data_IF_821251983110
#
_entry.id   IF_821251983110
#
_cell.length_a   1.000
_cell.length_b   1.000
_cell.length_c   1.000
_cell.angle_alpha   90.00
_cell.angle_beta   90.00
_cell.angle_gamma   90.00
#
_symmetry.space_group_name_H-M   'P 1'
#
loop_
_entity.id
_entity.type
_entity.pdbx_description
1 polymer ?
#
# COMPACT_ATOMS: atom_id res chain seq x y z
N UNK A 1 42.27 24.52 -9.37
CA UNK A 1 41.81 23.91 -10.21
C UNK A 1 40.62 22.79 -10.15
N UNK A 2 39.73 23.10 -9.14
CA UNK A 2 38.59 22.52 -8.50
C UNK A 2 37.04 23.95 -8.67
N UNK A 3 37.49 24.88 -8.57
CA UNK A 3 36.84 26.00 -9.27
C UNK A 3 36.67 26.57 -10.57
N UNK A 4 37.59 25.95 -11.12
CA UNK A 4 37.51 26.71 -12.97
C UNK A 4 36.24 25.30 -13.50
N UNK A 5 35.90 24.25 -12.85
CA UNK A 5 35.16 23.20 -13.40
C UNK A 5 33.50 24.08 -13.35
N UNK A 6 33.52 24.11 -11.94
CA UNK A 6 32.09 25.02 -11.24
C UNK A 6 31.78 26.39 -12.65
N UNK A 7 32.20 27.39 -13.17
CA UNK A 7 32.15 28.23 -13.82
C UNK A 7 32.42 27.75 -15.60
N UNK A 8 32.70 26.40 -15.71
CA UNK A 8 32.51 25.94 -17.22
C UNK A 8 31.08 25.32 -17.14
N UNK A 9 30.41 24.78 -16.30
CA UNK A 9 29.33 23.87 -16.29
C UNK A 9 28.18 24.80 -16.01
N UNK A 10 28.32 26.21 -15.25
CA UNK A 10 27.14 27.62 -15.21
C UNK A 10 27.34 28.29 -16.84
N UNK A 11 28.41 28.43 -17.51
CA UNK A 11 28.69 29.03 -19.01
C UNK A 11 27.77 27.98 -19.27
N UNK A 12 27.77 26.75 -19.98
CA UNK A 12 27.21 25.81 -20.54
C UNK A 12 25.45 25.75 -20.22
N UNK A 13 24.98 26.80 -19.58
CA UNK A 13 23.64 26.34 -19.10
C UNK A 13 23.24 27.89 -19.29
N UNK A 14 24.01 29.02 -19.78
CA UNK A 14 23.59 30.45 -19.85
C UNK A 14 24.07 30.70 -21.29
N UNK A 15 24.86 29.84 -22.16
CA UNK A 15 25.15 30.94 -23.20
C UNK A 15 24.96 29.70 -23.98
N UNK A 16 23.71 29.35 -25.18
CA UNK A 16 23.86 29.37 -26.24
C UNK A 16 22.13 29.66 -26.91
N UNK A 17 22.04 31.15 -27.21
CA UNK A 17 21.65 31.46 -28.15
C UNK A 17 21.13 30.86 -29.30
N UNK A 18 19.77 30.99 -29.65
CA UNK A 18 18.62 30.55 -30.66
C UNK A 18 19.89 30.67 -32.22
N UNK A 19 20.26 29.34 -32.83
CA UNK A 19 19.81 29.30 -34.15
C UNK A 19 18.47 28.28 -34.28
N UNK A 20 17.69 28.56 -35.14
CA UNK A 20 16.78 27.80 -35.63
C UNK A 20 17.07 26.82 -36.12
N UNK A 21 17.04 25.35 -35.18
CA UNK A 21 16.91 24.11 -35.42
C UNK A 21 15.54 24.20 -34.65
N UNK A 22 14.80 23.78 -35.85
CA UNK A 22 13.20 23.42 -35.92
C UNK A 22 13.47 21.92 -34.61
N UNK A 23 13.69 22.10 -33.66
CA UNK A 23 13.72 21.54 -32.58
C UNK A 23 12.20 21.26 -31.96
N UNK A 24 11.91 20.12 -32.78
CA UNK A 24 10.18 19.75 -32.46
C UNK A 24 10.58 20.08 -30.91
N UNK A 25 9.64 20.96 -30.48
CA UNK A 25 10.09 21.19 -28.79
C UNK A 25 9.26 20.10 -28.32
N UNK A 26 10.36 18.97 -26.83
CA UNK A 26 9.77 18.04 -26.90
C UNK A 26 8.17 18.07 -26.25
N UNK A 27 7.22 16.57 -27.42
CA UNK A 27 5.86 17.21 -27.01
C UNK A 27 5.68 16.66 -26.14
N UNK A 28 5.24 17.97 -25.15
CA UNK A 28 5.09 17.98 -23.87
C UNK A 28 3.36 17.40 -24.12
N UNK A 29 3.15 16.22 -24.62
CA UNK A 29 1.95 15.60 -24.30
C UNK A 29 1.33 16.43 -23.06
N UNK A 30 0.76 17.22 -23.35
CA UNK A 30 -0.70 18.04 -22.13
C UNK A 30 -1.08 16.48 -22.01
N UNK A 31 -0.19 15.58 -21.13
CA UNK A 31 -1.08 14.95 -20.06
C UNK A 31 -1.73 15.64 -19.11
N UNK A 32 -3.12 16.29 -19.55
CA UNK A 32 -3.99 16.50 -18.62
C UNK A 32 -3.93 15.59 -17.32
N UNK A 33 -2.73 15.67 -16.74
CA UNK A 33 -2.30 16.06 -15.12
C UNK A 33 -3.54 15.99 -14.67
N UNK A 34 -4.85 15.48 -14.57
CA UNK A 34 -5.73 15.14 -14.17
C UNK A 34 -5.80 15.93 -12.75
N UNK A 35 -5.95 16.60 -12.03
CA UNK A 35 -5.24 17.83 -10.66
C UNK A 35 -5.95 16.81 -9.62
N UNK A 36 -6.95 15.56 -10.09
CA UNK A 36 -7.58 14.75 -8.83
C UNK A 36 -7.04 14.06 -8.30
N UNK A 37 -5.96 14.86 -7.13
CA UNK A 37 -6.17 14.08 -6.09
C UNK A 37 -6.18 12.42 -5.40
N UNK A 38 -4.91 12.02 -5.89
CA UNK A 38 -4.68 10.87 -5.52
C UNK A 38 -5.27 10.55 -3.92
N UNK A 39 -6.16 9.40 -3.60
CA UNK A 39 -6.96 8.32 -2.59
C UNK A 39 -5.49 8.20 -1.50
N UNK A 40 -5.29 9.05 -0.32
CA UNK A 40 -4.71 8.50 0.64
C UNK A 40 -5.79 6.81 1.38
N UNK A 41 -5.25 5.84 1.36
CA UNK A 41 -6.10 4.88 2.09
C UNK A 41 -5.38 4.82 3.59
N UNK A 42 -6.12 4.60 4.57
CA UNK A 42 -5.35 4.46 5.72
C UNK A 42 -5.67 2.97 6.17
N UNK A 43 -4.47 2.38 6.74
CA UNK A 43 -4.74 1.04 7.84
C UNK A 43 -5.00 1.48 9.04
N UNK A 44 -6.44 0.86 9.44
CA UNK A 44 -7.45 0.90 10.41
C UNK A 44 -7.06 -0.34 11.52
N UNK A 45 -6.98 -0.83 12.44
CA UNK A 45 -7.57 -1.63 13.38
C UNK A 45 -8.32 -1.78 14.57
N UNK A 46 -8.43 -0.25 14.86
CA UNK A 46 -9.14 0.19 16.19
C UNK A 46 -10.35 1.63 15.80
N UNK A 47 -11.09 1.81 16.19
CA UNK A 47 -12.67 2.62 16.25
C UNK A 47 -11.16 3.89 16.82
N UNK A 48 -10.59 3.93 17.01
CA UNK A 48 -9.58 5.88 17.06
C UNK A 48 -9.39 5.20 15.41
N UNK A 49 -8.70 4.57 14.92
CA UNK A 49 -8.12 5.01 13.72
C UNK A 49 -9.13 5.04 12.47
N UNK A 50 -10.59 4.41 12.65
CA UNK A 50 -11.23 5.14 12.27
C UNK A 50 -11.67 6.36 12.26
N UNK A 51 -11.85 6.96 13.51
CA UNK A 51 -12.02 7.97 14.47
C UNK A 51 -11.23 9.39 13.19
N UNK A 52 -9.62 8.57 13.36
CA UNK A 52 -8.46 9.49 12.64
C UNK A 52 -8.71 9.91 11.74
N UNK A 53 -9.27 8.92 10.54
CA UNK A 53 -9.40 9.08 9.21
C UNK A 53 -10.71 9.76 8.73
N UNK A 54 -11.51 10.12 9.41
CA UNK A 54 -12.56 10.57 9.44
C UNK A 54 -12.29 12.08 9.42
N UNK A 55 -11.75 12.49 10.59
CA UNK A 55 -10.95 13.39 11.23
C UNK A 55 -10.46 14.34 9.99
N UNK A 56 -9.41 13.71 9.48
CA UNK A 56 -8.38 13.90 7.85
C UNK A 56 -9.50 13.72 6.72
N UNK A 57 -10.56 13.67 6.76
CA UNK A 57 -11.70 13.55 5.40
C UNK A 57 -11.55 12.26 4.09
N UNK A 58 -10.25 11.46 5.48
CA UNK A 58 -10.05 10.46 4.20
C UNK A 58 -11.53 9.24 4.29
N UNK A 59 -12.06 9.10 3.12
CA UNK A 59 -12.88 8.49 2.75
C UNK A 59 -12.37 6.45 2.72
N UNK A 60 -11.59 6.46 2.19
CA UNK A 60 -10.75 5.10 1.87
C UNK A 60 -10.43 4.42 3.34
N UNK A 61 -10.58 3.49 3.52
CA UNK A 61 -9.85 2.49 4.84
C UNK A 61 -9.94 0.80 4.59
N UNK A 62 -8.42 0.33 5.32
CA UNK A 62 -8.46 -0.56 5.32
C UNK A 62 -8.39 -1.53 6.89
N UNK A 63 -9.67 -1.99 6.84
CA UNK A 63 -9.93 -2.59 7.85
C UNK A 63 -8.81 -4.40 8.01
N UNK A 64 -7.87 -3.79 8.85
CA UNK A 64 -7.37 -4.99 8.93
C UNK A 64 -7.84 -5.68 10.42
N UNK A 65 -7.26 -7.10 10.08
CA UNK A 65 -8.07 -8.20 10.74
C UNK A 65 -7.26 -9.58 11.00
N UNK A 66 -6.92 -10.41 12.31
CA UNK A 66 -6.00 -11.52 12.08
C UNK A 66 -6.92 -12.55 11.55
N UNK A 67 -8.39 -12.33 11.32
CA UNK A 67 -9.43 -13.18 10.58
C UNK A 67 -10.30 -13.46 11.30
N UNK A 68 -11.44 -14.36 11.09
CA UNK A 68 -12.26 -14.35 11.58
C UNK A 68 -12.58 -15.78 12.56
N UNK A 69 -11.78 -16.60 12.37
CA UNK A 69 -11.71 -18.26 12.22
C UNK A 69 -10.92 -18.19 13.49
N UNK A 70 -11.27 -19.15 14.25
CA UNK A 70 -10.96 -20.10 15.48
C UNK A 70 -9.31 -20.41 15.13
N UNK A 71 -8.10 -20.73 16.03
CA UNK A 71 -6.79 -21.03 15.16
C UNK A 71 -6.73 -22.03 16.23
N UNK A 72 -5.78 -23.53 15.10
CA UNK A 72 -5.75 -24.65 15.11
C UNK A 72 -6.73 -25.59 15.13
N UNK A 73 -7.86 -25.54 14.64
CA UNK A 73 -9.09 -26.27 14.99
C UNK A 73 -9.83 -26.56 13.32
N UNK A 74 -10.29 -27.27 12.42
CA UNK A 74 -11.37 -27.46 11.61
C UNK A 74 -11.97 -25.71 11.80
N UNK A 75 -12.46 -25.04 10.38
CA UNK A 75 -13.20 -24.01 9.94
C UNK A 75 -13.59 -24.20 11.17
N UNK A 76 -14.21 -22.85 11.83
CA UNK A 76 -14.97 -22.76 12.93
C UNK A 76 -14.99 -21.16 13.37
N UNK A 77 -16.11 -20.30 13.15
CA UNK A 77 -16.40 -18.92 13.14
C UNK A 77 -16.05 -18.88 14.89
N UNK A 78 -14.48 -17.88 14.91
CA UNK A 78 -14.52 -16.79 16.22
C UNK A 78 -15.41 -15.30 16.04
N UNK A 79 -16.42 -15.61 16.69
CA UNK A 79 -18.02 -14.95 16.83
C UNK A 79 -17.13 -13.69 17.77
N UNK A 80 -15.89 -13.77 18.62
CA UNK A 80 -15.57 -12.17 19.35
C UNK A 80 -14.78 -11.84 18.37
N UNK A 81 -13.94 -12.60 17.28
CA UNK A 81 -13.15 -11.87 16.77
C UNK A 81 -14.28 -10.97 15.25
N UNK A 82 -15.59 -11.72 14.67
CA UNK A 82 -16.65 -11.48 14.20
C UNK A 82 -16.97 -10.40 14.54
N UNK A 83 -17.43 -10.21 16.61
CA UNK A 83 -18.16 -9.19 16.45
C UNK A 83 -17.04 -8.04 16.67
N UNK A 84 -16.31 -8.20 16.69
CA UNK A 84 -14.93 -7.09 16.83
C UNK A 84 -14.57 -6.44 15.39
N UNK A 85 -14.83 -6.71 14.14
CA UNK A 85 -15.12 -6.62 12.85
C UNK A 85 -16.09 -5.76 12.38
N UNK A 86 -17.36 -6.46 13.06
CA UNK A 86 -18.77 -5.57 12.66
C UNK A 86 -18.64 -4.18 13.40
N UNK A 87 -17.68 -4.60 14.76
CA UNK A 87 -17.91 -2.95 15.31
C UNK A 87 -17.06 -2.04 14.53
N UNK A 88 -15.76 -2.29 13.60
CA UNK A 88 -15.24 -1.21 13.11
C UNK A 88 -15.65 -1.43 11.54
N UNK A 89 -16.67 -2.04 11.09
CA UNK A 89 -17.54 -2.30 9.22
C UNK A 89 -18.47 -0.99 10.45
N UNK A 90 -18.98 -1.15 11.21
CA UNK A 90 -20.71 0.00 11.70
C UNK A 90 -20.08 1.41 11.96
N UNK A 91 -18.67 1.04 12.63
CA UNK A 91 -18.03 2.33 12.79
C UNK A 91 -17.71 2.93 10.92
N UNK A 92 -17.10 2.45 10.44
CA UNK A 92 -17.09 3.29 9.01
C UNK A 92 -18.09 3.34 8.29
N UNK A 93 -19.03 2.74 7.91
CA UNK A 93 -20.51 3.30 8.01
C UNK A 93 -21.35 3.90 8.18
N UNK A 94 -21.24 4.46 9.55
CA UNK A 94 -21.74 5.81 10.17
C UNK A 94 -20.79 6.85 9.21
N UNK A 95 -19.61 6.92 9.09
CA UNK A 95 -18.74 8.08 8.54
C UNK A 95 -18.72 7.65 7.12
N UNK A 96 -19.69 7.23 6.34
CA UNK A 96 -20.20 6.81 5.58
C UNK A 96 -18.93 6.80 4.32
N UNK A 97 -17.96 5.67 4.98
CA UNK A 97 -16.48 5.92 4.64
C UNK A 97 -16.51 4.15 3.46
N UNK A 98 -15.70 3.73 2.29
CA UNK A 98 -15.28 3.08 1.86
C UNK A 98 -14.31 2.15 2.75
N UNK A 99 -14.43 0.95 2.48
CA UNK A 99 -13.88 0.33 2.89
C UNK A 99 -13.47 -1.47 2.35
N UNK A 100 -11.98 -1.62 2.39
CA UNK A 100 -11.58 -2.69 2.59
C UNK A 100 -11.66 -3.67 4.21
N UNK A 101 -11.55 -5.27 3.69
CA UNK A 101 -11.17 -5.86 5.36
C UNK A 101 -10.14 -6.77 4.26
N UNK A 102 -8.86 -6.34 5.13
CA UNK A 102 -7.33 -6.92 5.08
C UNK A 102 -7.80 -8.03 6.23
N UNK A 103 -7.22 -9.49 5.44
CA UNK A 103 -6.99 -10.31 6.72
C UNK A 103 -5.98 -10.73 6.49
N UNK A 104 -5.02 -11.18 7.47
CA UNK A 104 -3.52 -11.28 7.62
C UNK A 104 -4.10 -12.94 7.37
N UNK A 105 -3.14 -13.65 6.72
CA UNK A 105 -2.56 -14.90 6.49
C UNK A 105 -2.41 -15.50 8.32
N UNK A 106 -2.03 -14.32 9.23
CA UNK A 106 -1.19 -14.92 10.09
C UNK A 106 0.53 -15.45 9.54
N UNK A 107 1.32 -15.47 11.09
CA UNK A 107 2.53 -16.27 10.85
C UNK A 107 1.66 -17.73 11.07
N UNK A 108 1.70 -18.56 10.20
CA UNK A 108 1.58 -19.89 10.84
C UNK A 108 2.45 -20.18 10.83
N UNK A 109 2.72 -20.72 12.81
CA UNK A 109 3.57 -21.41 13.29
C UNK A 109 3.22 -22.61 13.69
N UNK A 110 3.71 -23.67 13.30
CA UNK A 110 3.99 -24.87 13.53
C UNK A 110 3.93 -25.10 14.94
N UNK A 111 3.94 -26.36 15.58
CA UNK A 111 3.70 -26.84 17.17
C UNK A 111 4.86 -26.63 17.82
N UNK A 112 6.14 -25.76 17.07
CA UNK A 112 7.57 -25.92 17.20
C UNK A 112 7.67 -24.41 17.39
N UNK A 113 6.78 -24.03 17.16
CA UNK A 113 6.72 -22.26 17.10
C UNK A 113 8.11 -21.29 15.92
N UNK A 114 8.38 -22.37 14.63
CA UNK A 114 8.63 -22.38 13.47
C UNK A 114 7.74 -21.45 12.55
N UNK A 115 8.51 -20.43 12.21
CA UNK A 115 8.05 -19.78 11.04
C UNK A 115 7.19 -20.76 9.56
N UNK A 116 5.97 -20.64 9.27
CA UNK A 116 5.41 -21.55 8.19
C UNK A 116 4.41 -20.87 7.73
N UNK A 117 4.28 -20.90 6.53
CA UNK A 117 3.48 -20.26 5.63
C UNK A 117 1.77 -21.32 5.85
N UNK A 118 0.37 -20.90 6.25
CA UNK A 118 -0.52 -21.62 6.30
C UNK A 118 -0.68 -22.11 5.10
N UNK A 119 -0.52 -21.63 4.29
CA UNK A 119 -0.52 -22.14 2.98
C UNK A 119 0.06 -23.46 2.48
N UNK A 120 1.30 -23.49 3.42
CA UNK A 120 1.66 -25.17 2.97
C UNK A 120 0.55 -26.42 3.21
N UNK A 121 -0.35 -26.26 4.19
CA UNK A 121 -1.46 -27.42 4.40
C UNK A 121 -3.04 -27.22 3.18
N UNK A 122 -3.34 -27.57 2.36
CA UNK A 122 -4.38 -27.56 1.80
C UNK A 122 -5.80 -27.67 2.81
N UNK A 123 -5.55 -28.20 3.55
CA UNK A 123 -6.85 -28.07 4.42
C UNK A 123 -6.87 -26.42 5.20
N UNK A 124 -5.45 -25.60 5.16
CA UNK A 124 -5.56 -24.75 5.98
C UNK A 124 -5.78 -23.28 4.80
N UNK A 125 -5.50 -23.82 3.43
CA UNK A 125 -5.99 -22.66 2.40
C UNK A 125 -7.62 -23.03 2.22
N UNK A 126 -8.32 -24.34 2.25
CA UNK A 126 -9.24 -24.61 2.19
C UNK A 126 -10.16 -23.47 3.26
N UNK A 127 -9.53 -23.53 5.38
CA UNK A 127 -10.32 -23.51 5.82
C UNK A 127 -10.23 -21.50 5.43
N UNK A 128 -9.02 -21.00 4.97
CA UNK A 128 -9.17 -19.38 4.35
C UNK A 128 -9.94 -19.01 3.36
N UNK A 129 -9.53 -19.87 2.67
CA UNK A 129 -11.04 -19.85 1.84
C UNK A 129 -12.74 -19.82 1.81
N UNK A 130 -12.73 -20.59 3.14
CA UNK A 130 -14.44 -20.61 3.62
C UNK A 130 -14.58 -19.19 4.24
N UNK A 131 -13.24 -18.57 4.95
CA UNK A 131 -13.25 -17.80 6.16
C UNK A 131 -13.76 -16.35 4.94
N UNK A 132 -13.02 -16.48 3.64
CA UNK A 132 -13.00 -14.84 3.23
C UNK A 132 -14.66 -15.28 2.46
N UNK A 133 -15.73 -16.17 2.32
CA UNK A 133 -16.29 -16.59 1.49
C UNK A 133 -17.36 -16.05 2.68
N UNK A 134 -17.26 -16.12 3.93
CA UNK A 134 -18.26 -16.11 4.67
C UNK A 134 -17.93 -14.57 5.14
N UNK A 135 -16.85 -14.09 4.90
CA UNK A 135 -16.81 -12.41 5.12
C UNK A 135 -17.52 -11.74 3.94
N UNK A 136 -16.78 -11.98 2.86
CA UNK A 136 -17.97 -11.57 1.36
C UNK A 136 -19.07 -11.42 1.36
N UNK A 137 -19.92 -12.72 1.88
CA UNK A 137 -21.33 -13.05 1.66
C UNK A 137 -21.82 -12.23 2.70
N UNK A 138 -21.45 -11.65 4.27
CA UNK A 138 -21.78 -10.49 4.79
C UNK A 138 -21.99 -9.29 4.68
N UNK A 139 -20.86 -8.65 3.90
CA UNK A 139 -21.01 -7.32 3.63
C UNK A 139 -20.82 -7.09 2.15
N UNK A 140 -20.79 -7.65 1.10
CA UNK A 140 -21.43 -7.56 -0.19
C UNK A 140 -22.32 -6.94 -0.60
N UNK A 141 -23.25 -7.01 0.33
CA UNK A 141 -24.45 -5.99 0.00
C UNK A 141 -23.88 -4.46 0.27
N UNK A 142 -23.33 -4.49 1.24
CA UNK A 142 -22.98 -3.23 1.57
C UNK A 142 -22.28 -2.15 0.50
N UNK A 143 -22.64 -1.18 0.48
CA UNK A 143 -22.22 0.27 -0.52
C UNK A 143 -20.87 0.40 -0.01
N UNK A 144 -20.12 0.35 0.92
CA UNK A 144 -18.94 1.12 1.59
C UNK A 144 -18.16 0.17 1.21
N UNK A 145 -18.51 -1.12 0.64
CA UNK A 145 -17.77 -2.38 1.03
C UNK A 145 -16.42 -2.58 -0.70
N UNK A 146 -15.84 -2.07 -0.59
CA UNK A 146 -14.79 -2.56 -1.74
C UNK A 146 -14.17 -3.30 -2.10
N UNK A 147 -13.77 -4.31 -0.95
CA UNK A 147 -13.34 -5.89 -1.36
C UNK A 147 -12.08 -6.27 -0.11
N UNK A 148 -11.97 -7.41 0.03
CA UNK A 148 -10.93 -8.13 0.86
C UNK A 148 -9.75 -8.11 0.27
N UNK A 149 -8.73 -7.59 1.17
CA UNK A 149 -7.74 -7.55 0.72
C UNK A 149 -6.64 -8.97 1.62
N UNK A 150 -5.73 -9.71 1.13
CA UNK A 150 -5.04 -10.61 1.73
C UNK A 150 -3.32 -10.34 1.71
N UNK A 151 -3.29 -10.23 3.09
CA UNK A 151 -2.24 -9.71 3.50
C UNK A 151 -1.25 -11.35 3.81
N UNK A 152 -0.20 -11.57 2.75
CA UNK A 152 0.45 -13.10 2.97
C UNK A 152 1.79 -12.63 3.57
N UNK A 153 1.57 -12.86 4.46
CA UNK A 153 2.81 -13.11 5.49
C UNK A 153 3.89 -13.73 5.59
N UNK A 154 5.29 -13.98 4.93
CA UNK A 154 6.11 -14.83 4.40
C UNK A 154 5.51 -15.90 3.73
N UNK A 155 5.29 -15.50 2.83
CA UNK A 155 4.70 -16.37 1.56
C UNK A 155 5.96 -17.58 1.24
N UNK A 156 7.31 -17.84 1.24
CA UNK A 156 8.40 -18.62 1.09
C UNK A 156 7.88 -18.62 -0.70
N UNK A 157 8.45 -19.46 -1.22
CA UNK A 157 8.19 -19.72 -2.64
C UNK A 157 6.60 -19.96 -3.36
N UNK A 158 5.84 -20.16 -2.57
CA UNK A 158 4.47 -20.96 -2.80
C UNK A 158 3.62 -19.77 -2.39
N UNK A 159 4.11 -18.44 -2.83
CA UNK A 159 2.58 -17.22 -2.59
C UNK A 159 1.95 -17.54 -4.09
N UNK A 160 2.50 -17.74 -5.13
CA UNK A 160 1.11 -17.69 -6.54
C UNK A 160 0.65 -18.68 -6.05
N UNK A 161 1.16 -20.23 -5.76
CA UNK A 161 -0.26 -21.17 -5.81
C UNK A 161 -1.19 -21.05 -5.14
N UNK A 162 -0.57 -20.26 -3.47
CA UNK A 162 -1.51 -19.78 -2.36
C UNK A 162 -2.74 -19.24 -2.75
N UNK A 163 -2.49 -18.27 -3.62
CA UNK A 163 -3.38 -16.81 -4.35
C UNK A 163 -4.13 -17.65 -5.59
N UNK A 164 -3.81 -18.98 -6.36
CA UNK A 164 -4.15 -19.35 -7.34
C UNK A 164 -5.39 -20.25 -6.54
N UNK A 165 -4.75 -20.60 -5.64
CA UNK A 165 -5.87 -22.01 -5.15
C UNK A 165 -7.03 -20.90 -4.03
N UNK A 166 -6.84 -20.05 -3.30
CA UNK A 166 -7.56 -19.06 -2.83
C UNK A 166 -8.66 -18.24 -4.41
N UNK A 167 -8.04 -17.77 -5.26
CA UNK A 167 -8.81 -17.32 -6.45
C UNK A 167 -9.90 -18.42 -6.72
N UNK A 168 -9.46 -19.39 -7.04
CA UNK A 168 -10.24 -20.74 -7.27
C UNK A 168 -11.79 -21.44 -6.54
N UNK A 169 -11.40 -20.91 -5.49
CA UNK A 169 -11.78 -21.38 -3.97
C UNK A 169 -12.99 -19.80 -3.59
N UNK A 170 -12.61 -18.51 -3.95
CA UNK A 170 -13.43 -17.58 -3.45
C UNK A 170 -13.27 -16.80 -4.92
N UNK A 171 -14.50 -17.34 -5.35
CA UNK A 171 -15.05 -16.55 -6.86
C UNK A 171 -15.49 -15.28 -7.15
N UNK A 172 -14.81 -14.06 -6.52
CA UNK A 172 -14.76 -13.44 -6.32
C UNK A 172 -13.72 -11.95 -7.04
N UNK A 173 -14.28 -11.22 -7.51
CA UNK A 173 -13.46 -10.33 -8.54
C UNK A 173 -12.79 -8.91 -7.63
N UNK A 174 -13.43 -8.87 -6.31
CA UNK A 174 -12.67 -7.87 -5.71
C UNK A 174 -11.69 -7.71 -4.71
N UNK A 175 -10.84 -9.01 -5.12
CA UNK A 175 -9.37 -9.56 -4.03
C UNK A 175 -8.38 -8.60 -4.34
N UNK A 176 -7.87 -8.07 -3.38
CA UNK A 176 -6.22 -6.98 -3.45
C UNK A 176 -5.05 -7.99 -2.62
N UNK A 177 -4.07 -8.07 -3.26
CA UNK A 177 -2.82 -8.86 -2.18
C UNK A 177 -2.26 -8.22 -2.10
N UNK A 178 -1.96 -7.85 -0.50
CA UNK A 178 -0.50 -7.36 -0.42
C UNK A 178 0.59 -8.72 -0.17
N UNK A 179 1.40 -7.92 -1.22
CA UNK A 179 2.35 -9.28 -1.27
C UNK A 179 3.58 -8.50 -0.96
N UNK A 180 4.58 -8.34 0.38
CA UNK A 180 5.29 -7.95 0.57
C UNK A 180 6.24 -8.19 -0.20
N UNK A 181 7.05 -7.44 -0.66
CA UNK A 181 8.42 -7.52 -1.88
C UNK A 181 9.29 -7.07 -1.20
N UNK A 182 10.66 -7.72 -1.34
CA UNK A 182 11.91 -7.59 -0.29
C UNK A 182 12.81 -6.81 -0.77
N UNK A 183 12.83 -6.48 -2.67
CA UNK A 183 13.68 -5.33 -3.28
C UNK A 183 12.14 -4.84 -4.29
N UNK A 184 12.52 -3.36 -4.01
CA UNK A 184 12.52 -2.80 -5.74
C UNK A 184 12.80 -3.05 -7.12
N UNK A 185 14.08 -3.21 -6.89
CA UNK A 185 14.85 -3.44 -8.23
C UNK A 185 14.13 -4.79 -8.51
N UNK A 186 14.14 -6.35 -8.14
CA UNK A 186 13.72 -7.80 -9.08
C UNK A 186 12.35 -8.12 -9.15
N UNK A 187 11.33 -6.94 -8.82
CA UNK A 187 9.97 -6.97 -9.12
C UNK A 187 9.44 -7.89 -10.14
N UNK A 188 8.96 -8.69 -10.77
CA UNK A 188 7.67 -9.61 -11.55
C UNK A 188 6.97 -9.09 -10.84
N UNK A 189 6.30 -8.36 -11.19
CA UNK A 189 4.36 -8.07 -10.51
C UNK A 189 3.53 -9.24 -11.71
N UNK A 190 2.59 -10.16 -10.59
CA UNK A 190 2.17 -10.79 -11.24
C UNK A 190 0.71 -10.21 -11.69
N UNK A 191 0.65 -10.21 -12.87
CA UNK A 191 -0.32 -9.20 -13.93
C UNK A 191 -1.93 -9.87 -13.91
N UNK A 192 -2.00 -10.68 -13.47
CA UNK A 192 -3.41 -11.53 -13.30
C UNK A 192 -4.02 -10.65 -12.12
N UNK A 193 -3.86 -10.22 -10.93
CA UNK A 193 -4.02 -9.71 -9.62
C UNK A 193 -3.89 -8.59 -9.29
N UNK A 194 -4.59 -7.57 -8.62
CA UNK A 194 -4.17 -6.16 -8.43
C UNK A 194 -3.76 -6.78 -7.25
N UNK A 195 -2.37 -6.32 -7.47
CA UNK A 195 -1.14 -6.31 -5.97
C UNK A 195 -1.18 -4.78 -5.91
N UNK A 196 -0.83 -5.08 -4.11
CA UNK A 196 -0.38 -4.23 -3.58
C UNK A 196 1.03 -4.27 -3.34
N UNK A 197 1.61 -3.58 -3.51
CA UNK A 197 3.88 -3.39 -3.44
C UNK A 197 3.92 -2.48 -2.03
N UNK A 198 4.69 -3.91 -1.10
CA UNK A 198 4.32 -2.66 0.35
C UNK A 198 6.07 -2.56 0.10
N UNK A 199 6.02 -1.01 0.72
CA UNK A 199 6.88 -0.48 0.98
C UNK A 199 7.61 -0.46 2.68
N UNK A 200 8.02 -1.09 3.22
CA UNK A 200 8.57 -1.11 4.53
C UNK A 200 9.81 -0.28 5.03
N UNK A 201 9.65 0.94 5.50
CA UNK A 201 10.80 1.81 5.98
C UNK A 201 10.99 1.55 7.47
N UNK A 202 12.46 1.14 7.71
CA UNK A 202 12.75 1.69 9.55
C UNK A 202 13.91 2.43 9.88
N UNK A 203 13.88 3.21 8.62
CA UNK A 203 14.68 5.04 9.40
C UNK A 203 13.96 5.59 9.72
N UNK A 204 14.34 6.77 10.44
CA UNK A 204 13.47 7.87 11.44
C UNK A 204 14.09 8.86 10.26
N UNK A 205 15.02 9.27 9.16
CA UNK A 205 15.24 9.92 8.71
C UNK A 205 15.45 10.52 6.93
N UNK A 206 14.96 11.16 6.16
CA UNK A 206 14.91 11.25 4.52
C UNK A 206 15.00 12.75 4.86
N UNK A 207 15.94 12.56 3.43
CA UNK A 207 16.91 11.98 2.44
C UNK A 207 17.90 11.32 3.03
N UNK A 208 18.40 10.39 3.35
CA UNK A 208 19.42 9.34 3.58
C UNK A 208 19.61 8.14 3.73
N UNK A 209 18.75 7.63 4.28
CA UNK A 209 18.95 5.94 4.11
C UNK A 209 17.57 5.28 4.27
N UNK A 210 17.03 4.71 3.82
CA UNK A 210 15.91 3.31 4.11
C UNK A 210 16.71 2.22 4.38
N UNK A 211 16.28 2.11 5.63
CA UNK A 211 16.52 0.28 6.00
C UNK A 211 15.21 -0.80 5.52
N UNK A 212 15.40 -1.40 4.98
CA UNK A 212 14.39 -1.83 4.08
C UNK A 212 14.10 -3.30 4.41
N UNK A 213 15.24 -3.88 5.10
CA UNK A 213 15.17 -5.51 6.26
C UNK A 213 16.51 -5.84 7.15
N UNK A 214 17.52 -5.08 6.59
CA UNK A 214 18.47 -5.32 7.89
C UNK A 214 20.16 -4.33 7.09
N UNK A 215 19.79 -4.07 5.88
CA UNK A 215 20.92 -3.36 5.17
C UNK A 215 20.66 -1.76 5.16
N UNK A 216 21.69 -0.57 5.44
CA UNK A 216 20.86 0.48 5.18
C UNK A 216 21.14 0.81 3.12
N UNK A 217 20.17 0.97 2.78
CA UNK A 217 19.91 1.39 1.04
C UNK A 217 19.54 2.45 0.88
N UNK A 218 20.19 3.52 0.83
CA UNK A 218 19.92 4.40 -0.04
C UNK A 218 18.52 4.92 -0.86
N UNK A 219 17.54 5.45 -0.46
CA UNK A 219 16.22 5.62 -1.66
C UNK A 219 16.86 6.61 -2.54
N UNK A 220 17.27 6.24 -4.02
CA UNK A 220 17.00 6.88 -4.95
C UNK A 220 15.83 7.12 -5.67
N UNK A 221 15.60 8.18 -5.61
CA UNK A 221 14.04 8.71 -5.80
C UNK A 221 14.52 8.29 -7.21
N UNK A 222 15.07 8.76 -7.96
CA UNK A 222 14.81 8.01 -9.44
C UNK A 222 14.20 7.01 -9.36
N UNK A 223 15.28 6.54 -9.32
CA UNK A 223 15.32 4.72 -9.03
C UNK A 223 13.51 4.12 -8.31
N UNK A 224 13.05 5.14 -7.38
CA UNK A 224 11.50 4.38 -6.88
C UNK A 224 11.31 4.95 -7.90
N UNK A 225 11.04 6.10 -8.37
CA UNK A 225 9.93 6.68 -9.50
C UNK A 225 9.83 6.06 -10.54
N UNK A 226 11.42 5.09 -11.21
CA UNK A 226 11.05 4.61 -12.36
C UNK A 226 10.55 2.80 -11.94
N UNK A 227 10.92 2.34 -11.04
CA UNK A 227 10.20 1.05 -10.29
C UNK A 227 8.53 1.20 -10.19
N UNK A 228 8.04 2.54 -9.73
CA UNK A 228 6.46 2.87 -9.53
C UNK A 228 6.25 2.93 -10.99
N UNK A 229 6.69 3.11 -11.83
CA UNK A 229 5.98 4.16 -13.12
C UNK A 229 6.27 2.77 -14.34
N UNK A 230 7.44 1.07 -14.00
CA UNK A 230 6.79 0.39 -14.37
C UNK A 230 6.04 -0.24 -14.22
N UNK A 231 5.68 -0.50 -12.73
CA UNK A 231 4.59 -1.41 -11.86
C UNK A 231 3.43 -0.61 -12.26
N UNK A 232 3.25 0.82 -12.77
CA UNK A 232 1.92 1.31 -13.21
C UNK A 232 1.61 0.62 -14.74
N UNK A 233 2.22 1.09 -15.05
CA UNK A 233 2.62 0.16 -17.05
C UNK A 233 1.96 -1.15 -16.62
N UNK A 234 2.87 -1.81 -16.25
CA UNK A 234 2.22 -3.73 -15.83
C UNK A 234 1.03 -3.89 -15.39
N UNK A 235 0.73 -3.01 -14.50
CA UNK A 235 -0.85 -3.34 -13.72
C UNK A 235 -1.24 -1.91 -12.89
N UNK A 236 -2.30 -1.44 -14.00
CA UNK A 236 -3.10 0.12 -13.73
C UNK A 236 -3.77 -0.01 -12.64
N UNK A 237 -3.91 -1.25 -11.85
CA UNK A 237 -4.92 -1.27 -10.36
C UNK A 237 -3.62 -1.71 -9.11
N UNK A 238 -2.61 -1.09 -9.35
CA UNK A 238 -1.57 -1.79 -8.26
C UNK A 238 -1.86 -0.13 -7.05
N UNK A 239 -1.77 -0.47 -5.86
CA UNK A 239 -1.63 0.83 -5.11
C UNK A 239 -0.48 0.32 -4.51
N UNK A 240 0.06 1.43 -3.60
CA UNK A 240 1.46 1.60 -3.26
C UNK A 240 1.69 1.63 -1.76
N UNK A 241 1.21 0.76 -0.27
CA UNK A 241 1.33 0.49 0.98
C UNK A 241 2.61 0.58 1.38
N UNK A 242 2.69 2.07 2.35
CA UNK A 242 3.89 2.27 3.15
C UNK A 242 3.57 2.00 4.44
N UNK A 243 5.05 1.96 5.01
CA UNK A 243 4.72 1.38 6.79
C UNK A 243 6.40 2.21 6.67
N UNK A 244 6.17 3.11 7.84
CA UNK A 244 7.03 3.61 8.35
C UNK A 244 7.35 4.20 9.93
N UNK A 245 8.27 3.99 10.92
CA UNK A 245 7.81 4.49 11.71
C UNK A 245 8.00 6.07 12.15
N UNK A 246 6.41 6.65 11.38
CA UNK A 246 6.29 7.86 11.11
C UNK A 246 6.56 8.69 12.02
N UNK A 247 7.49 9.88 11.53
CA UNK A 247 7.96 11.03 12.23
C UNK A 247 7.94 12.58 11.64
N UNK A 248 8.30 13.32 11.87
CA UNK A 248 8.05 14.86 11.65
C UNK A 248 9.61 15.02 10.40
N UNK A 249 10.26 14.44 10.92
CA UNK A 249 11.33 14.22 9.69
C UNK A 249 11.29 13.36 8.34
N UNK A 250 10.00 12.65 8.38
CA UNK A 250 9.52 12.12 6.94
C UNK A 250 8.82 12.64 6.20
N UNK A 251 8.38 14.33 6.46
CA UNK A 251 8.17 15.37 5.86
C UNK A 251 7.83 15.51 4.20
N UNK A 252 9.39 15.40 3.72
CA UNK A 252 10.25 15.50 2.37
C UNK A 252 9.37 13.86 1.68
N UNK A 253 9.62 13.31 2.42
CA UNK A 253 9.19 11.62 2.67
C UNK A 253 8.03 11.41 1.80
N UNK A 254 6.95 11.89 2.74
CA UNK A 254 5.61 11.71 2.20
C UNK A 254 5.06 12.52 1.48
N UNK A 255 5.63 13.97 1.10
CA UNK A 255 5.94 14.93 -0.31
C UNK A 255 5.79 13.87 -1.45
N UNK A 256 7.18 14.02 -1.19
CA UNK A 256 7.98 12.81 -2.68
C UNK A 256 6.75 11.77 -2.93
N UNK A 257 6.31 10.92 -1.88
CA UNK A 257 5.12 9.46 -1.97
C UNK A 257 3.91 10.28 -3.08
N UNK A 258 3.43 11.76 -2.36
CA UNK A 258 1.98 12.42 -2.83
C UNK A 258 2.18 13.09 -4.35
N UNK A 259 3.45 13.71 -4.60
CA UNK A 259 3.68 14.13 -5.90
C UNK A 259 3.77 12.39 -6.55
N UNK A 260 4.57 11.70 -6.44
CA UNK A 260 4.64 10.53 -7.13
C UNK A 260 3.09 9.84 -7.77
N UNK A 261 2.49 10.17 -6.61
CA UNK A 261 1.04 9.12 -6.32
C UNK A 261 0.24 9.92 -7.44
N UNK A 262 0.29 11.42 -7.45
CA UNK A 262 -0.47 12.35 -7.99
C UNK A 262 0.21 12.12 -9.29
N UNK A 263 1.11 12.14 -10.05
CA UNK A 263 1.93 11.90 -10.92
C UNK A 263 1.78 10.41 -11.64
N UNK A 264 1.92 9.83 -11.16
CA UNK A 264 1.22 8.13 -11.44
C UNK A 264 -0.30 7.28 -11.25
N UNK A 265 -0.56 8.51 -10.88
CA UNK A 265 -2.45 7.92 -10.62
C UNK A 265 -2.57 6.68 -9.58
N UNK A 266 -1.81 6.60 -8.32
CA UNK A 266 -1.60 5.71 -7.46
C UNK A 266 -2.68 5.60 -6.46
N UNK A 267 -3.35 5.02 -5.69
CA UNK A 267 -3.63 5.07 -4.21
C UNK A 267 -2.79 4.71 -3.46
N UNK A 268 -2.24 5.54 -2.42
CA UNK A 268 -1.41 5.33 -1.26
C UNK A 268 -1.74 4.88 -0.02
N UNK A 269 -1.38 3.57 0.25
CA UNK A 269 -1.84 2.74 1.72
C UNK A 269 -1.15 3.36 2.63
N UNK A 270 -1.53 4.13 4.11
CA UNK A 270 -0.72 4.51 4.81
C UNK A 270 -0.49 3.72 6.15
N UNK A 271 0.45 2.65 6.40
CA UNK A 271 -0.15 1.88 7.88
C UNK A 271 0.81 2.38 8.76
N UNK A 272 1.19 2.20 10.17
CA UNK A 272 1.25 2.23 11.09
C UNK A 272 0.75 4.14 11.37
N UNK A 273 -1.20 4.08 11.30
CA UNK A 273 -1.29 5.64 11.43
C UNK A 273 -1.38 5.97 13.08
N UNK A 274 -1.33 5.23 13.83
CA UNK A 274 -0.79 5.41 15.61
C UNK A 274 0.19 6.85 15.22
N UNK A 275 0.98 6.34 14.11
CA UNK A 275 2.39 7.37 14.84
C UNK A 275 2.09 9.18 13.69
N UNK A 276 1.32 8.66 12.77
CA UNK A 276 1.37 9.82 11.65
C UNK A 276 0.71 11.16 12.74
N UNK A 277 -0.46 10.07 13.64
CA UNK A 277 -1.32 11.06 14.55
C UNK A 277 -0.80 12.16 15.20
N UNK A 278 0.23 11.68 15.91
CA UNK A 278 1.65 12.27 16.49
C UNK A 278 2.78 13.44 15.80
N UNK A 279 2.19 13.53 14.74
CA UNK A 279 3.02 13.92 13.43
C UNK A 279 2.40 15.54 13.29
N UNK A 280 2.52 16.71 13.66
CA UNK A 280 1.87 17.61 12.82
C UNK A 280 2.34 18.13 11.28
N UNK A 281 3.68 17.80 10.94
CA UNK A 281 4.02 17.85 9.70
C UNK A 281 3.62 17.17 9.09
N UNK A 282 3.35 15.85 9.10
CA UNK A 282 2.85 14.82 8.55
C UNK A 282 1.49 15.07 7.95
N UNK A 283 0.73 15.28 9.22
CA UNK A 283 -0.67 16.20 9.58
C UNK A 283 -1.09 16.79 8.01
N UNK A 284 -0.22 17.91 8.35
CA UNK A 284 -0.47 18.89 7.08
C UNK A 284 -0.09 18.22 5.85
N UNK A 285 0.05 17.76 5.53
CA UNK A 285 1.01 16.77 3.98
C UNK A 285 -0.21 15.76 3.43
N UNK A 286 -0.56 15.07 4.89
CA UNK A 286 -1.92 14.46 4.34
C UNK A 286 -3.40 14.88 4.41
N UNK A 287 -3.66 16.01 4.64
CA UNK A 287 -4.63 16.99 4.04
C UNK A 287 -4.59 17.36 2.90
N UNK A 288 -3.38 17.14 2.25
CA UNK A 288 -3.22 18.11 0.74
C UNK A 288 -4.02 16.54 -0.16
N UNK A 289 -3.44 15.31 0.98
CA UNK A 289 -3.56 13.96 -0.13
C UNK A 289 -4.86 13.24 -0.14
N UNK A 290 -6.18 14.47 0.63
CA UNK A 290 -7.37 14.30 0.71
C UNK A 290 -8.22 15.36 -0.34
N UNK A 291 -9.19 14.44 -1.57
CA UNK A 291 -9.62 15.34 -2.47
C UNK A 291 -10.75 16.58 -1.56
N UNK A 292 -10.71 17.90 -2.43
CA UNK A 292 -11.63 18.46 -1.31
C UNK A 292 -12.91 17.85 -1.75
N UNK A 293 -14.09 18.07 -1.02
CA UNK A 293 -15.16 17.61 -1.33
C UNK A 293 -16.29 18.89 -1.19
#
# INVERSE_FOLDING_TARGET
>A
MKRLLFIIIAFLLSSCTVKNVDIEKPNVQNTNIDSKVTNAIIVAKSISEIDFANKMGIKNIIISSKGVRIDDKNYRTDFERLRGLDVLVEKAKQYKMNFYIEITSGPGYDVEKRNFSLFRRDSQKFYFAQMMNEIIKRYDADNGFKGIGINIENPGGDADEAISYIYSKVNYSKIIYNINLPDLNSIKLNQKYPNIVYLNFKSLNYPGYSMLKSSNIEVNRNSLLASLQNMKEQNKSAMVRVSAPWSDEHDVFLQDLYELSRILNFDIILDNTSSIKKCPKLLKILRKMVPVT
#
